data_IF_506864580706
#
_entry.id   IF_506864580706
#
_cell.length_a   1.000
_cell.length_b   1.000
_cell.length_c   1.000
_cell.angle_alpha   90.00
_cell.angle_beta   90.00
_cell.angle_gamma   90.00
#
_symmetry.space_group_name_H-M   'P 1'
#
loop_
_entity.id
_entity.type
_entity.pdbx_description
1 polymer ?
#
# COMPACT_ATOMS: atom_id res chain seq x y z
N UNK A 1 29.35 22.04 40.16
CA UNK A 1 28.99 23.08 39.62
C UNK A 1 29.38 24.73 40.28
N UNK A 2 27.95 24.62 41.34
CA UNK A 2 28.40 25.86 41.84
C UNK A 2 29.19 25.73 42.78
N UNK A 3 30.08 24.49 43.27
CA UNK A 3 31.62 24.63 43.95
C UNK A 3 32.15 25.24 43.66
N UNK A 4 32.63 24.88 42.07
CA UNK A 4 33.45 25.67 41.43
C UNK A 4 33.28 27.33 41.18
N UNK A 5 31.96 27.42 40.80
CA UNK A 5 31.89 29.28 40.83
C UNK A 5 32.17 29.66 42.01
N UNK A 6 31.76 29.35 43.36
CA UNK A 6 32.19 29.81 44.36
C UNK A 6 33.62 29.91 45.07
N UNK A 7 33.88 28.60 44.82
CA UNK A 7 35.90 28.65 45.05
C UNK A 7 36.71 29.86 43.96
N UNK A 8 35.92 29.52 42.75
CA UNK A 8 36.72 30.61 41.53
C UNK A 8 36.16 32.10 42.66
N UNK A 9 35.25 32.88 42.87
CA UNK A 9 35.22 33.96 43.40
C UNK A 9 36.08 33.97 44.79
N UNK A 10 35.77 32.90 45.57
CA UNK A 10 37.05 33.35 46.72
C UNK A 10 37.76 33.59 46.89
N UNK A 11 38.86 32.68 45.50
CA UNK A 11 40.14 32.72 45.11
C UNK A 11 40.39 34.47 44.67
N UNK A 12 39.59 34.84 43.94
CA UNK A 12 39.72 36.27 42.99
C UNK A 12 39.54 37.13 44.61
N UNK A 13 38.70 37.01 45.64
CA UNK A 13 38.06 37.64 46.27
C UNK A 13 39.60 37.97 47.36
N UNK A 14 40.48 37.09 47.73
CA UNK A 14 41.84 36.55 48.66
C UNK A 14 42.94 37.04 47.42
N UNK A 15 42.66 36.91 46.15
CA UNK A 15 43.98 37.73 45.59
C UNK A 15 43.90 39.10 45.25
N UNK A 16 42.52 39.90 45.28
CA UNK A 16 42.05 40.99 45.43
C UNK A 16 42.72 41.44 46.94
N UNK A 17 42.69 41.08 48.08
CA UNK A 17 42.62 41.03 49.00
C UNK A 17 44.41 41.35 49.14
N UNK A 18 44.85 40.61 49.18
CA UNK A 18 46.96 40.32 49.08
C UNK A 18 46.92 41.69 48.46
N UNK A 19 46.88 41.91 46.76
CA UNK A 19 47.49 43.05 46.07
C UNK A 19 47.15 44.19 46.27
N UNK A 20 45.49 44.32 47.49
CA UNK A 20 45.16 45.91 47.99
C UNK A 20 46.03 46.32 49.17
N UNK A 21 47.47 44.94 49.57
CA UNK A 21 47.93 45.32 50.69
C UNK A 21 49.65 46.31 50.26
N UNK A 22 49.82 45.66 48.70
CA UNK A 22 50.86 46.32 48.54
C UNK A 22 51.07 47.01 46.82
N UNK A 23 50.36 47.84 46.72
CA UNK A 23 49.91 48.14 45.53
C UNK A 23 49.78 49.76 45.31
N UNK A 24 50.83 50.54 44.33
CA UNK A 24 50.74 51.40 44.11
C UNK A 24 49.18 51.88 43.03
N UNK A 25 48.82 53.19 43.17
CA UNK A 25 47.12 53.09 42.75
C UNK A 25 47.43 53.07 41.30
N UNK A 26 48.00 53.19 40.38
CA UNK A 26 48.01 53.13 39.01
C UNK A 26 47.81 51.54 38.55
N UNK A 27 48.46 50.62 38.82
CA UNK A 27 48.55 49.29 38.47
C UNK A 27 47.23 48.19 39.13
N UNK A 28 46.99 49.43 40.34
CA UNK A 28 45.58 48.52 40.72
C UNK A 28 44.02 48.84 39.81
N UNK A 29 44.27 49.67 39.15
CA UNK A 29 43.14 49.90 38.29
C UNK A 29 43.36 49.32 36.83
N UNK A 30 44.35 48.68 36.20
CA UNK A 30 44.54 48.21 35.48
C UNK A 30 44.08 46.88 35.55
N UNK A 31 44.52 46.28 36.81
CA UNK A 31 44.40 44.84 37.68
C UNK A 31 42.85 44.81 37.91
N UNK A 32 42.14 45.71 38.23
CA UNK A 32 40.83 45.83 38.38
C UNK A 32 39.47 45.54 36.94
N UNK A 33 40.51 45.82 36.08
CA UNK A 33 39.92 45.91 34.69
C UNK A 33 39.91 44.54 34.12
N UNK A 34 41.51 43.89 34.36
CA UNK A 34 41.60 42.58 34.03
C UNK A 34 40.62 41.57 34.63
N UNK A 35 40.77 42.18 36.04
CA UNK A 35 39.41 40.87 36.54
C UNK A 35 38.71 40.77 36.25
N UNK A 36 37.99 42.35 36.01
CA UNK A 36 36.46 42.59 35.42
C UNK A 36 36.57 41.29 34.00
N UNK A 37 37.51 41.57 33.64
CA UNK A 37 37.44 41.36 31.78
C UNK A 37 37.48 39.42 32.02
N UNK A 38 38.03 38.98 32.74
CA UNK A 38 38.40 37.81 33.45
C UNK A 38 37.05 37.10 33.56
N UNK A 39 36.22 37.70 34.24
CA UNK A 39 35.12 36.99 35.11
C UNK A 39 33.66 37.51 33.91
N UNK A 40 33.89 38.12 33.29
CA UNK A 40 32.96 38.35 32.12
C UNK A 40 33.34 37.64 31.18
N UNK A 41 34.30 37.31 30.34
CA UNK A 41 34.99 36.21 29.72
C UNK A 41 34.16 34.63 30.24
N UNK A 42 34.49 34.54 31.26
CA UNK A 42 34.54 33.28 32.15
C UNK A 42 32.80 32.73 32.40
N UNK A 43 31.89 34.29 32.60
CA UNK A 43 30.21 33.82 32.09
C UNK A 43 29.89 33.67 31.00
N UNK A 44 30.57 34.21 30.03
CA UNK A 44 30.49 33.86 28.82
C UNK A 44 30.34 32.46 27.88
N UNK A 45 31.62 32.16 28.58
CA UNK A 45 32.24 30.50 28.17
C UNK A 45 31.06 29.88 29.07
N UNK A 46 30.71 29.71 30.27
CA UNK A 46 29.64 29.37 31.05
C UNK A 46 28.65 29.17 30.83
N UNK A 47 28.33 30.03 30.21
CA UNK A 47 26.06 30.62 29.41
C UNK A 47 26.44 29.53 27.96
N UNK A 48 27.54 29.84 27.64
CA UNK A 48 28.09 28.54 25.77
C UNK A 48 27.41 27.34 26.20
N UNK A 49 28.54 26.63 26.93
CA UNK A 49 28.10 25.73 27.59
C UNK A 49 27.06 24.80 28.30
N UNK A 50 26.17 25.73 29.14
CA UNK A 50 24.90 25.47 28.99
C UNK A 50 23.44 25.28 28.25
N UNK A 51 23.96 26.30 26.88
CA UNK A 51 23.09 26.19 25.94
C UNK A 51 23.50 25.48 25.17
N UNK A 52 24.66 24.91 24.83
CA UNK A 52 25.45 23.70 24.30
C UNK A 52 24.88 22.44 25.03
N UNK A 53 24.78 22.37 26.12
CA UNK A 53 24.48 21.34 26.53
C UNK A 53 23.14 21.23 26.78
N UNK A 54 21.93 21.88 26.77
CA UNK A 54 21.05 21.83 26.66
C UNK A 54 20.19 21.51 25.43
N UNK A 55 20.93 22.36 24.04
CA UNK A 55 20.75 21.74 22.77
C UNK A 55 20.87 20.40 22.41
N UNK A 56 22.34 19.97 22.47
CA UNK A 56 22.56 18.90 22.80
C UNK A 56 21.59 17.45 22.77
N UNK A 57 20.96 17.64 24.88
CA UNK A 57 20.00 16.86 24.82
C UNK A 57 18.71 17.18 23.75
N UNK A 58 18.44 18.44 23.39
CA UNK A 58 16.90 18.36 22.81
C UNK A 58 17.18 17.24 20.96
N UNK A 59 18.46 17.83 19.97
CA UNK A 59 18.93 17.00 19.32
C UNK A 59 19.06 15.79 19.75
N UNK A 60 19.29 15.09 20.44
CA UNK A 60 19.47 14.00 20.79
C UNK A 60 17.60 13.17 21.42
N UNK A 61 17.17 13.89 21.85
CA UNK A 61 15.12 13.63 21.67
C UNK A 61 15.17 13.37 20.57
N UNK A 62 15.59 14.74 19.76
CA UNK A 62 14.82 14.35 17.99
C UNK A 62 15.42 13.01 17.69
N UNK A 63 16.43 12.98 17.45
CA UNK A 63 17.37 11.82 16.62
C UNK A 63 16.12 10.17 17.66
N UNK A 64 16.30 10.12 18.51
CA UNK A 64 15.30 9.12 19.16
C UNK A 64 14.08 8.83 18.79
N UNK A 65 13.58 10.09 18.85
CA UNK A 65 12.04 10.37 18.35
C UNK A 65 11.85 9.62 16.58
N UNK A 66 12.75 10.76 16.06
CA UNK A 66 13.08 10.57 14.56
C UNK A 66 13.15 8.68 14.10
N UNK A 67 14.19 8.24 14.99
CA UNK A 67 14.36 6.74 15.15
C UNK A 67 13.79 6.01 15.44
N UNK A 68 12.43 5.93 16.30
CA UNK A 68 10.74 5.60 16.24
C UNK A 68 9.89 5.65 15.63
N UNK A 69 10.10 6.92 14.62
CA UNK A 69 9.23 7.44 13.86
C UNK A 69 9.47 6.65 12.39
N UNK A 70 10.81 6.52 12.41
CA UNK A 70 11.02 5.15 11.23
C UNK A 70 10.81 4.23 11.14
N UNK A 71 11.02 3.01 12.44
CA UNK A 71 10.46 1.69 12.84
C UNK A 71 8.82 1.72 12.96
N UNK A 72 8.18 2.68 13.36
CA UNK A 72 7.16 2.79 12.91
C UNK A 72 6.32 2.57 11.46
N UNK A 73 6.93 3.60 10.76
CA UNK A 73 6.71 3.21 9.49
C UNK A 73 7.13 2.49 8.65
N UNK A 74 8.25 1.69 8.63
CA UNK A 74 8.42 0.37 8.35
C UNK A 74 7.88 -0.59 8.59
N UNK A 75 7.08 -1.03 10.00
CA UNK A 75 6.08 -1.54 10.28
C UNK A 75 4.92 -1.51 9.57
N UNK A 76 4.15 -0.09 9.34
CA UNK A 76 2.97 0.16 9.33
C UNK A 76 2.79 -0.14 7.62
N UNK A 77 4.60 -0.16 7.14
CA UNK A 77 4.51 -0.26 5.09
C UNK A 77 4.34 -2.12 5.56
N UNK A 78 5.33 -2.53 6.13
CA UNK A 78 5.40 -4.21 6.29
C UNK A 78 3.72 -4.63 6.32
N UNK A 79 3.40 -4.52 7.63
CA UNK A 79 1.79 -4.29 7.85
C UNK A 79 0.98 -4.19 6.84
N UNK A 80 1.24 -3.23 5.95
CA UNK A 80 -0.14 -2.94 4.47
C UNK A 80 0.70 -4.16 3.71
N UNK A 81 1.87 -4.08 3.11
CA UNK A 81 2.42 -4.98 2.27
C UNK A 81 2.01 -6.50 2.74
N UNK A 82 1.94 -6.88 3.93
CA UNK A 82 1.36 -7.98 3.79
C UNK A 82 -0.01 -8.80 4.10
N UNK A 83 -1.10 -6.96 4.48
CA UNK A 83 -2.60 -7.41 4.22
C UNK A 83 -3.11 -7.06 2.43
N UNK A 84 -2.50 -6.47 1.68
CA UNK A 84 -2.18 -6.51 0.30
C UNK A 84 -1.54 -7.44 -0.56
N UNK A 85 -0.68 -8.69 0.55
CA UNK A 85 -0.67 -10.00 -0.02
C UNK A 85 -2.01 -10.77 0.00
N UNK A 86 -2.26 -10.83 1.45
CA UNK A 86 -3.54 -11.69 1.90
C UNK A 86 -4.35 -11.58 1.01
N UNK A 87 -4.82 -10.43 0.51
CA UNK A 87 -6.34 -9.81 0.10
C UNK A 87 -6.16 -10.05 -1.70
N UNK A 88 -4.61 -10.51 -2.04
CA UNK A 88 -4.73 -10.79 -3.22
C UNK A 88 -4.97 -12.59 -3.35
N UNK A 89 -5.52 -13.18 -2.17
CA UNK A 89 -5.88 -14.16 -2.50
C UNK A 89 -7.20 -13.93 -2.02
N UNK A 90 -8.57 -14.11 -2.98
CA UNK A 90 -9.54 -14.33 -2.30
C UNK A 90 -9.97 -15.36 -1.14
N UNK A 91 -10.09 -14.95 -0.05
CA UNK A 91 -10.23 -16.01 1.15
C UNK A 91 -11.79 -17.25 0.66
N UNK A 92 -13.05 -16.24 0.23
CA UNK A 92 -14.16 -16.72 0.21
C UNK A 92 -13.76 -17.65 -0.95
N UNK A 93 -13.42 -17.61 -1.81
CA UNK A 93 -13.16 -18.32 -3.38
C UNK A 93 -12.58 -19.35 -2.99
N UNK A 94 -11.53 -19.32 -2.30
CA UNK A 94 -10.62 -20.19 -1.68
C UNK A 94 -11.29 -21.32 -0.90
N UNK A 95 -12.17 -21.03 0.02
CA UNK A 95 -13.00 -22.02 0.71
C UNK A 95 -13.85 -22.66 0.03
N UNK A 96 -14.90 -21.42 -0.45
CA UNK A 96 -16.03 -22.43 -1.75
C UNK A 96 -15.40 -23.38 -2.65
N UNK A 97 -14.28 -23.49 -2.93
CA UNK A 97 -13.58 -24.45 -4.12
C UNK A 97 -12.73 -25.37 -3.42
N UNK A 98 -12.72 -25.34 -1.96
CA UNK A 98 -11.88 -26.35 -1.36
C UNK A 98 -13.24 -27.63 -0.82
N UNK A 99 -14.24 -26.63 -0.52
CA UNK A 99 -15.41 -27.45 -0.46
C UNK A 99 -16.01 -27.96 -1.38
N UNK A 100 -16.37 -27.36 -2.66
CA UNK A 100 -16.51 -27.87 -3.94
C UNK A 100 -15.62 -29.62 -3.76
N UNK A 101 -14.32 -29.13 -4.06
CA UNK A 101 -13.85 -30.30 -4.36
C UNK A 101 -13.74 -31.32 -3.55
N UNK A 102 -14.09 -30.99 -2.07
CA UNK A 102 -14.71 -32.29 -0.78
C UNK A 102 -15.88 -33.03 -1.05
N UNK A 103 -16.91 -32.15 -1.48
CA UNK A 103 -18.09 -32.88 -2.09
C UNK A 103 -18.00 -34.11 -3.65
N UNK A 104 -17.17 -33.05 -4.46
CA UNK A 104 -16.82 -33.85 -5.46
C UNK A 104 -15.81 -35.23 -5.02
N UNK A 105 -14.97 -35.18 -4.17
CA UNK A 105 -14.38 -36.60 -3.97
C UNK A 105 -14.98 -37.92 -3.60
N UNK A 106 -16.74 -37.29 -3.49
CA UNK A 106 -17.30 -38.53 -3.36
C UNK A 106 -18.16 -39.20 -4.46
N UNK A 107 -18.35 -37.70 -5.10
CA UNK A 107 -19.38 -37.87 -6.24
C UNK A 107 -18.62 -38.60 -7.72
N UNK A 108 -17.67 -37.13 -7.48
CA UNK A 108 -16.81 -37.27 -9.14
C UNK A 108 -15.25 -37.56 -8.79
N UNK A 109 -14.43 -38.04 -8.46
CA UNK A 109 -12.97 -38.34 -8.19
C UNK A 109 -12.27 -37.55 -8.97
N UNK A 110 -12.35 -37.75 -10.32
CA UNK A 110 -11.78 -36.89 -11.49
C UNK A 110 -11.94 -35.57 -11.37
N UNK A 111 -12.77 -35.29 -11.36
CA UNK A 111 -13.64 -33.98 -11.37
C UNK A 111 -12.68 -33.03 -10.17
N UNK A 112 -12.76 -33.76 -9.21
CA UNK A 112 -11.93 -33.57 -7.64
C UNK A 112 -10.99 -32.73 -8.05
N UNK A 113 -10.02 -34.09 -8.44
CA UNK A 113 -8.48 -33.82 -8.97
C UNK A 113 -8.17 -32.59 -9.89
N UNK A 114 -9.69 -32.45 -11.16
CA UNK A 114 -9.24 -31.05 -11.89
C UNK A 114 -9.16 -29.97 -11.38
N UNK A 115 -10.24 -29.94 -10.27
CA UNK A 115 -10.48 -28.62 -9.71
C UNK A 115 -9.29 -28.22 -9.25
N UNK A 116 -8.88 -29.12 -8.30
CA UNK A 116 -8.04 -28.94 -7.00
C UNK A 116 -6.63 -28.19 -8.03
N UNK A 117 -6.09 -29.16 -8.98
CA UNK A 117 -5.32 -29.14 -9.89
C UNK A 117 -5.10 -27.48 -10.66
N UNK A 118 -6.62 -27.37 -11.28
CA UNK A 118 -6.88 -25.58 -11.67
C UNK A 118 -6.57 -24.80 -10.55
N UNK A 119 -7.23 -25.02 -9.10
CA UNK A 119 -6.92 -24.23 -8.15
C UNK A 119 -5.43 -23.98 -7.75
N UNK A 120 -4.74 -24.65 -7.39
CA UNK A 120 -3.28 -24.77 -7.68
C UNK A 120 -2.69 -23.56 -8.63
N UNK A 121 -2.96 -23.92 -9.76
CA UNK A 121 -2.51 -23.25 -10.75
C UNK A 121 -3.08 -21.99 -11.03
N UNK A 122 -3.93 -21.14 -10.26
CA UNK A 122 -4.59 -20.42 -10.59
C UNK A 122 -3.59 -19.49 -8.91
N UNK A 123 -3.57 -20.29 -7.78
CA UNK A 123 -2.91 -19.68 -6.53
C UNK A 123 -1.80 -19.70 -7.34
N UNK A 124 -0.42 -20.39 -7.92
CA UNK A 124 0.30 -20.58 -8.11
C UNK A 124 0.44 -18.74 -8.96
N UNK A 125 -0.31 -18.35 -9.76
CA UNK A 125 -0.46 -17.34 -11.00
C UNK A 125 -0.52 -15.98 -9.77
N UNK A 126 -1.10 -15.97 -8.98
CA UNK A 126 -1.50 -15.11 -7.98
C UNK A 126 -0.11 -14.82 -7.46
N UNK A 127 0.41 -15.89 -6.97
CA UNK A 127 1.69 -15.52 -5.73
C UNK A 127 3.15 -15.57 -6.93
N UNK A 128 2.94 -15.82 -8.08
CA UNK A 128 4.41 -15.45 -8.11
C UNK A 128 3.63 -14.45 -9.25
N UNK A 129 3.60 -14.93 -10.22
CA UNK A 129 2.86 -13.38 -11.33
C UNK A 129 2.54 -12.39 -11.13
N UNK A 130 2.05 -12.16 -9.72
CA UNK A 130 1.59 -11.57 -9.13
C UNK A 130 2.49 -9.59 -8.87
N UNK A 131 3.87 -10.49 -8.58
CA UNK A 131 4.93 -9.48 -8.34
C UNK A 131 5.55 -9.31 -9.39
N UNK A 132 5.66 -9.51 -10.30
CA UNK A 132 5.94 -8.88 -11.99
C UNK A 132 5.90 -7.63 -12.73
N UNK A 133 6.17 -6.50 -12.20
CA UNK A 133 5.46 -5.28 -12.91
C UNK A 133 4.63 -5.42 -14.25
N UNK A 134 5.02 -6.01 -15.11
CA UNK A 134 4.04 -6.71 -16.13
C UNK A 134 3.87 -8.13 -16.72
N UNK A 135 2.83 -9.06 -16.99
CA UNK A 135 2.91 -9.63 -17.58
C UNK A 135 1.69 -9.67 -18.94
N UNK A 136 2.38 -11.22 -19.86
CA UNK A 136 1.00 -10.97 -21.34
C UNK A 136 -0.32 -11.08 -20.54
N UNK A 137 -0.79 -10.43 -21.43
CA UNK A 137 -2.36 -10.00 -21.86
C UNK A 137 -3.00 -11.77 -21.97
N UNK A 138 -2.10 -12.66 -22.56
CA UNK A 138 -2.55 -13.72 -22.71
C UNK A 138 -2.60 -14.61 -21.42
N UNK A 139 -1.82 -14.14 -20.63
CA UNK A 139 -1.75 -15.24 -19.19
C UNK A 139 -2.47 -14.78 -18.30
N UNK A 140 -2.93 -13.66 -18.32
CA UNK A 140 -3.86 -13.24 -17.46
C UNK A 140 -5.69 -13.25 -18.11
N UNK A 141 -5.71 -13.68 -19.25
CA UNK A 141 -6.87 -14.04 -19.98
C UNK A 141 -6.51 -15.70 -19.88
N UNK A 142 -6.02 -16.70 -19.54
CA UNK A 142 -6.03 -17.62 -19.41
C UNK A 142 -6.25 -17.84 -17.43
N UNK A 143 -5.25 -17.01 -17.20
CA UNK A 143 -6.15 -17.01 -15.27
C UNK A 143 -7.65 -16.29 -15.02
N UNK A 144 -8.07 -15.69 -16.01
CA UNK A 144 -9.54 -15.60 -16.01
C UNK A 144 -10.24 -16.17 -16.53
N UNK A 145 -9.93 -17.20 -17.13
CA UNK A 145 -11.06 -18.53 -17.84
C UNK A 145 -10.48 -19.49 -16.69
N UNK A 146 -9.50 -19.60 -16.20
CA UNK A 146 -9.56 -20.54 -15.39
C UNK A 146 -10.12 -20.50 -13.77
N UNK A 147 -10.08 -19.02 -13.94
CA UNK A 147 -11.11 -18.72 -12.32
C UNK A 147 -12.85 -19.03 -13.04
N UNK A 148 -13.09 -18.59 -14.22
CA UNK A 148 -14.59 -18.73 -14.33
C UNK A 148 -14.99 -20.36 -14.87
N UNK A 149 -13.89 -20.69 -15.11
CA UNK A 149 -14.42 -22.17 -15.27
C UNK A 149 -14.77 -22.79 -13.67
N UNK A 150 -14.00 -22.35 -12.45
CA UNK A 150 -13.88 -23.09 -11.28
C UNK A 150 -15.45 -22.52 -10.59
N UNK A 151 -15.64 -21.57 -10.76
CA UNK A 151 -17.49 -20.97 -10.68
C UNK A 151 -18.15 -21.57 -11.57
N UNK A 152 -18.02 -21.76 -12.58
CA UNK A 152 -18.95 -23.19 -13.64
C UNK A 152 -18.92 -24.13 -12.74
N UNK A 153 -18.12 -25.08 -12.43
CA UNK A 153 -17.97 -25.87 -11.94
C UNK A 153 -19.27 -25.97 -10.55
N UNK A 154 -18.91 -24.88 -9.66
CA UNK A 154 -19.73 -24.77 -8.75
C UNK A 154 -21.10 -24.69 -8.81
N UNK A 155 -21.72 -23.87 -10.01
CA UNK A 155 -22.88 -22.91 -10.39
C UNK A 155 -23.58 -24.04 -11.20
N UNK A 156 -24.83 -24.33 -11.23
CA UNK A 156 -25.38 -24.73 -11.66
C UNK A 156 -25.89 -24.38 -12.73
N UNK A 157 -26.24 -22.91 -12.73
CA UNK A 157 -26.70 -21.83 -13.36
C UNK A 157 -25.74 -21.03 -13.81
N UNK A 158 -24.72 -21.35 -14.54
CA UNK A 158 -24.10 -20.29 -14.32
C UNK A 158 -23.29 -20.45 -15.90
N UNK A 159 -22.89 -19.41 -16.61
CA UNK A 159 -22.32 -19.85 -18.10
C UNK A 159 -21.32 -18.55 -18.39
N UNK A 160 -20.44 -18.69 -19.48
CA UNK A 160 -19.44 -17.72 -19.67
C UNK A 160 -18.83 -17.67 -20.78
N UNK A 161 -18.54 -16.34 -21.67
CA UNK A 161 -17.81 -16.77 -22.68
C UNK A 161 -16.67 -15.52 -22.53
N UNK A 162 -15.09 -15.82 -23.01
CA UNK A 162 -14.29 -15.21 -23.18
C UNK A 162 -14.29 -14.95 -24.70
N UNK A 163 -14.21 -13.75 -25.70
CA UNK A 163 -13.51 -13.44 -26.77
C UNK A 163 -12.08 -12.25 -26.69
N UNK A 164 -11.71 -12.62 -28.15
CA UNK A 164 -10.39 -11.94 -28.05
C UNK A 164 -10.72 -11.47 -29.46
N UNK A 165 -10.06 -10.25 -29.83
CA UNK A 165 -10.33 -10.03 -30.82
C UNK A 165 -8.85 -8.94 -31.50
N UNK A 166 -7.89 -9.59 -32.84
CA UNK A 166 -6.77 -8.30 -32.82
C UNK A 166 -5.76 -9.51 -32.49
N UNK A 167 -4.38 -8.64 -32.20
CA UNK A 167 -3.24 -9.52 -31.54
C UNK A 167 -2.75 -8.87 -30.49
N UNK A 168 -2.95 -10.05 -29.64
CA UNK A 168 -2.61 -10.11 -27.91
C UNK A 168 -1.26 -10.69 -27.67
N UNK A 169 -0.45 -11.58 -28.45
CA UNK A 169 0.50 -12.32 -27.91
C UNK A 169 1.20 -11.65 -27.74
N UNK A 170 1.58 -9.89 -28.08
CA UNK A 170 3.05 -9.16 -27.85
C UNK A 170 2.17 -8.51 -26.47
N UNK A 171 1.37 -8.51 -26.32
CA UNK A 171 0.86 -7.35 -25.19
C UNK A 171 1.14 -7.64 -24.15
N UNK A 172 1.54 -6.46 -23.21
CA UNK A 172 1.88 -6.66 -21.69
C UNK A 172 0.61 -5.90 -20.76
N UNK A 173 0.48 -6.42 -19.77
CA UNK A 173 -0.31 -5.48 -18.72
C UNK A 173 0.17 -5.96 -17.57
N UNK A 174 -0.24 -4.72 -16.35
CA UNK A 174 -0.19 -4.94 -14.67
C UNK A 174 -0.62 -6.69 -14.64
N UNK A 175 -0.26 -7.50 -13.65
CA UNK A 175 -0.94 -8.15 -13.30
C UNK A 175 -2.03 -8.30 -12.52
N UNK A 176 -2.88 -9.12 -13.01
CA UNK A 176 -4.14 -9.24 -11.96
C UNK A 176 -4.96 -7.29 -12.40
N UNK A 177 -4.71 -6.98 -13.10
CA UNK A 177 -5.92 -6.25 -13.55
C UNK A 177 -7.37 -6.64 -13.86
N UNK A 178 -7.60 -7.25 -14.53
CA UNK A 178 -9.34 -7.67 -15.01
C UNK A 178 -9.85 -8.14 -13.66
N UNK A 179 -9.44 -9.04 -12.97
CA UNK A 179 -9.94 -10.05 -12.13
C UNK A 179 -11.02 -9.14 -11.37
N UNK A 180 -10.91 -8.03 -10.66
CA UNK A 180 -11.55 -7.43 -10.07
C UNK A 180 -13.13 -6.89 -10.54
N UNK A 181 -12.60 -6.55 -12.07
CA UNK A 181 -13.94 -6.78 -12.49
C UNK A 181 -14.76 -7.98 -13.03
N UNK A 182 -14.03 -9.01 -13.31
CA UNK A 182 -15.00 -10.55 -13.02
C UNK A 182 -15.01 -10.62 -11.79
N UNK A 183 -14.49 -10.61 -10.53
CA UNK A 183 -15.22 -10.76 -9.43
C UNK A 183 -16.21 -10.35 -9.03
N UNK A 184 -16.55 -8.92 -9.65
CA UNK A 184 -17.41 -8.09 -8.94
C UNK A 184 -18.37 -8.17 -10.27
N UNK A 185 -18.37 -8.51 -10.99
CA UNK A 185 -19.61 -9.38 -12.00
C UNK A 185 -19.94 -10.93 -11.68
N UNK A 186 -19.09 -11.71 -11.26
CA UNK A 186 -19.56 -13.13 -10.67
C UNK A 186 -20.54 -13.06 -9.23
N UNK A 187 -20.27 -12.01 -8.64
CA UNK A 187 -20.45 -11.82 -7.46
C UNK A 187 -22.28 -11.36 -7.05
N UNK A 188 -22.07 -10.21 -8.40
CA UNK A 188 -23.47 -9.53 -8.23
C UNK A 188 -24.38 -10.32 -9.23
N UNK A 189 -24.32 -11.09 -10.14
CA UNK A 189 -24.79 -11.80 -11.08
C UNK A 189 -25.74 -13.07 -10.52
N UNK A 190 -25.68 -13.28 -8.98
CA UNK A 190 -26.09 -14.84 -8.32
C UNK A 190 -27.41 -14.42 -8.49
N UNK A 191 -28.21 -15.77 -9.90
CA UNK A 191 -29.79 -16.02 -9.59
C UNK A 191 -30.37 -17.14 -9.65
N UNK A 192 -30.87 -17.72 -8.80
CA UNK A 192 -30.88 -19.29 -8.05
C UNK A 192 -32.07 -19.47 -9.35
N UNK A 193 -33.12 -18.72 -9.58
CA UNK A 193 -33.96 -19.11 -10.98
C UNK A 193 -33.65 -18.81 -12.33
N UNK A 194 -32.48 -18.17 -12.68
CA UNK A 194 -32.11 -17.97 -14.03
C UNK A 194 -30.83 -18.43 -14.81
N UNK A 195 -30.54 -18.75 -15.52
CA UNK A 195 -29.39 -18.53 -16.22
C UNK A 195 -28.43 -17.35 -15.55
N UNK A 196 -26.96 -17.19 -14.76
CA UNK A 196 -26.31 -16.48 -15.02
C UNK A 196 -25.43 -16.24 -15.92
N UNK A 197 -24.66 -15.40 -16.57
CA UNK A 197 -24.05 -14.83 -17.17
C UNK A 197 -23.15 -14.13 -17.09
N UNK A 198 -21.33 -14.51 -17.65
CA UNK A 198 -20.52 -13.33 -17.71
C UNK A 198 -20.00 -13.66 -18.93
N UNK A 199 -20.22 -12.57 -19.70
CA UNK A 199 -19.16 -11.88 -21.12
C UNK A 199 -17.98 -11.01 -21.06
N UNK A 200 -16.60 -11.76 -21.81
CA UNK A 200 -15.32 -11.00 -21.62
C UNK A 200 -15.41 -10.82 -22.36
N UNK A 201 -14.88 -9.90 -23.48
CA UNK A 201 -14.31 -9.58 -24.48
C UNK A 201 -12.95 -8.39 -24.25
N UNK A 202 -12.04 -8.85 -25.13
CA UNK A 202 -10.80 -8.38 -25.12
C UNK A 202 -10.76 -7.64 -26.92
N UNK A 203 -10.34 -6.64 -27.17
CA UNK A 203 -9.68 -6.12 -28.47
C UNK A 203 -9.04 -5.33 -28.41
N UNK A 204 -8.19 -5.61 -29.10
CA UNK A 204 -7.12 -4.43 -29.67
C UNK A 204 -6.72 -4.04 -30.70
N UNK A 205 -6.86 -2.41 -30.69
CA UNK A 205 -7.33 -1.88 -32.13
C UNK A 205 -5.51 -0.93 -32.24
N UNK A 206 -4.87 -1.11 -32.86
CA UNK A 206 -4.25 0.02 -32.61
C UNK A 206 -2.93 -0.09 -31.33
N UNK A 207 -3.02 0.70 -31.10
CA UNK A 207 -2.17 0.74 -29.93
C UNK A 207 -3.33 0.91 -28.26
N UNK A 208 -4.51 0.55 -28.45
CA UNK A 208 -5.47 0.38 -27.47
C UNK A 208 -5.79 -0.37 -27.19
N UNK A 209 -5.85 -1.21 -25.64
CA UNK A 209 -6.77 -2.39 -25.46
C UNK A 209 -8.30 -1.82 -25.18
N UNK A 210 -8.90 -2.52 -25.09
CA UNK A 210 -10.65 -2.37 -24.93
C UNK A 210 -10.76 -3.38 -24.32
N UNK A 211 -11.35 -3.55 -23.02
CA UNK A 211 -12.13 -4.66 -22.03
C UNK A 211 -13.11 -4.64 -21.96
N UNK A 212 -14.11 -5.45 -22.18
CA UNK A 212 -15.46 -5.39 -21.60
C UNK A 212 -15.70 -6.24 -21.01
N UNK A 213 -16.58 -6.19 -20.03
CA UNK A 213 -17.16 -7.24 -18.91
C UNK A 213 -18.71 -7.09 -18.80
N UNK A 214 -19.49 -8.13 -19.40
CA UNK A 214 -21.11 -7.75 -19.38
C UNK A 214 -20.86 -9.07 -18.53
N UNK A 215 -22.03 -8.80 -17.41
CA UNK A 215 -22.79 -9.86 -16.55
C UNK A 215 -24.46 -9.58 -16.40
N UNK A 216 -25.33 -10.56 -16.44
CA UNK A 216 -26.34 -10.57 -16.04
C UNK A 216 -26.61 -10.43 -14.41
N UNK A 217 -28.28 -9.26 -14.44
CA UNK A 217 -27.94 -9.43 -13.31
C UNK A 217 -29.64 -9.98 -12.70
N UNK A 218 -29.54 -9.97 -11.54
CA UNK A 218 -30.74 -11.16 -10.98
C UNK A 218 -31.80 -10.39 -11.06
N UNK A 219 -33.42 -11.54 -11.12
CA UNK A 219 -34.16 -10.70 -11.34
C UNK A 219 -34.52 -9.83 -10.34
N UNK A 220 -34.22 -10.26 -9.13
CA UNK A 220 -35.07 -10.15 -7.68
C UNK A 220 -33.69 -8.94 -7.14
N UNK A 221 -33.77 -7.17 -7.48
CA UNK A 221 -33.18 -6.71 -6.78
C UNK A 221 -33.04 -7.06 -5.10
N UNK A 222 -31.91 -6.98 -4.84
CA UNK A 222 -31.49 -7.36 -3.34
C UNK A 222 -31.34 -5.83 -3.14
N UNK A 223 -31.63 -5.55 -2.42
CA UNK A 223 -31.36 -3.83 -1.82
C UNK A 223 -29.83 -3.52 -1.67
N UNK A 224 -29.30 -2.42 -2.57
CA UNK A 224 -28.53 -1.81 -2.70
C UNK A 224 -27.28 -2.24 -1.39
N UNK A 225 -26.80 -2.96 -0.95
CA UNK A 225 -25.39 -3.39 -0.18
C UNK A 225 -24.76 -1.89 -0.61
N UNK A 226 -24.48 -1.02 0.98
CA UNK A 226 -24.04 -0.23 0.49
C UNK A 226 -22.12 -0.08 0.06
N UNK A 227 -21.79 -1.35 0.26
CA UNK A 227 -20.39 -1.81 0.01
C UNK A 227 -19.95 -2.00 -1.19
N UNK A 228 -20.78 -1.65 -2.34
CA UNK A 228 -20.64 -2.03 -3.76
C UNK A 228 -20.40 -0.57 -4.31
N UNK A 229 -20.10 0.44 -3.81
CA UNK A 229 -18.85 1.66 -4.37
C UNK A 229 -17.45 1.49 -3.97
N UNK A 230 -17.18 1.15 -3.15
CA UNK A 230 -15.63 0.97 -2.69
C UNK A 230 -15.03 -0.03 -3.32
N UNK A 231 -15.34 -0.95 -3.75
CA UNK A 231 -14.80 -1.57 -4.71
C UNK A 231 -14.00 -0.59 -5.85
N UNK A 232 -15.22 -0.80 -6.81
CA UNK A 232 -15.18 0.21 -7.79
C UNK A 232 -14.47 1.88 -7.97
N UNK A 233 -14.58 2.36 -7.09
CA UNK A 233 -13.74 3.84 -6.42
C UNK A 233 -12.34 3.50 -6.47
N UNK A 234 -12.20 1.88 -5.63
CA UNK A 234 -10.79 1.34 -5.66
C UNK A 234 -9.79 1.62 -6.93
N UNK A 235 -10.44 0.40 -7.73
CA UNK A 235 -10.27 -0.12 -8.97
C UNK A 235 -9.80 1.31 -9.67
N UNK A 236 -11.09 2.61 -9.91
CA UNK A 236 -10.78 3.67 -10.66
C UNK A 236 -9.75 4.24 -10.21
N UNK A 237 -9.41 4.79 -8.76
CA UNK A 237 -8.29 4.93 -8.04
C UNK A 237 -6.44 4.19 -8.61
N UNK A 238 -6.98 2.90 -8.45
CA UNK A 238 -5.57 2.23 -9.38
C UNK A 238 -5.50 2.39 -10.77
N UNK A 239 -6.34 2.61 -11.23
CA UNK A 239 -6.11 2.83 -13.30
C UNK A 239 -5.51 4.25 -13.14
N UNK A 240 -6.08 5.15 -12.47
CA UNK A 240 -5.74 6.63 -12.64
C UNK A 240 -3.83 6.68 -12.04
N UNK A 241 -3.53 5.86 -11.08
CA UNK A 241 -2.03 6.21 -10.41
C UNK A 241 -1.00 5.25 -11.62
N UNK A 242 -1.48 4.32 -12.74
CA UNK A 242 -0.99 3.27 -13.50
C UNK A 242 -1.30 4.45 -14.99
N UNK A 243 -1.95 4.84 -15.30
CA UNK A 243 -2.50 4.77 -16.69
C UNK A 243 -2.95 6.82 -17.08
N UNK A 244 -2.76 7.01 -15.45
CA UNK A 244 -2.95 8.73 -15.85
C UNK A 244 -4.69 9.16 -16.25
N UNK A 245 -4.00 9.96 -17.63
CA UNK A 245 -4.73 10.24 -18.63
C UNK A 245 -5.11 9.27 -19.92
N UNK A 246 -4.03 8.52 -19.79
CA UNK A 246 -3.79 7.36 -21.20
C UNK A 246 -5.02 5.95 -20.86
N UNK A 247 -6.30 5.84 -19.91
CA UNK A 247 -7.62 5.40 -19.65
C UNK A 247 -8.45 5.23 -19.28
N UNK A 248 -10.06 4.84 -19.89
CA UNK A 248 -11.36 5.50 -19.67
C UNK A 248 -11.96 4.04 -18.98
N UNK A 249 -12.80 4.66 -17.89
CA UNK A 249 -13.53 3.31 -17.40
C UNK A 249 -15.28 4.27 -17.82
N UNK A 250 -15.74 3.34 -18.43
CA UNK A 250 -17.36 3.62 -18.62
C UNK A 250 -18.14 2.40 -18.18
N UNK A 251 -19.32 2.80 -17.36
CA UNK A 251 -20.20 1.73 -16.67
C UNK A 251 -21.44 1.99 -17.37
N UNK A 252 -22.27 0.73 -17.97
CA UNK A 252 -23.58 1.16 -18.50
C UNK A 252 -24.63 -0.14 -17.86
N UNK A 253 -25.53 0.43 -17.18
CA UNK A 253 -26.51 -0.45 -16.10
C UNK A 253 -27.80 -0.39 -16.97
N UNK A 254 -28.64 -1.03 -17.57
CA UNK A 254 -29.83 -2.03 -17.84
C UNK A 254 -30.30 -2.64 -16.82
N UNK A 255 -31.83 -2.66 -17.00
CA UNK A 255 -32.55 -3.59 -15.66
C UNK A 255 -32.04 -4.82 -15.77
N UNK A 256 -31.13 -5.23 -17.02
CA UNK A 256 -31.19 -6.92 -16.67
C UNK A 256 -29.56 -7.08 -16.91
N UNK A 257 -28.84 -6.11 -17.63
CA UNK A 257 -26.93 -6.42 -17.39
C UNK A 257 -26.67 -5.01 -16.79
N UNK A 258 -25.21 -5.44 -16.51
CA UNK A 258 -24.33 -4.61 -15.48
C UNK A 258 -22.95 -4.62 -17.08
N UNK A 259 -22.66 -3.41 -17.77
CA UNK A 259 -21.40 -3.48 -18.48
C UNK A 259 -20.54 -2.35 -18.43
N UNK A 260 -19.58 -3.20 -18.23
CA UNK A 260 -17.95 -2.09 -17.87
C UNK A 260 -17.41 -1.98 -19.31
N UNK A 261 -17.04 -0.99 -19.52
CA UNK A 261 -16.24 -0.61 -20.69
C UNK A 261 -15.00 -0.35 -20.23
N UNK A 262 -13.86 -0.69 -20.09
CA UNK A 262 -12.15 -0.19 -19.79
C UNK A 262 -11.75 -0.25 -21.51
N UNK A 263 -10.99 0.51 -21.71
CA UNK A 263 -10.33 1.37 -22.73
C UNK A 263 -8.79 1.51 -22.36
N UNK A 264 -7.60 1.17 -22.47
CA UNK A 264 -6.07 1.48 -22.25
C UNK A 264 -5.54 1.86 -23.39
N UNK A 265 -4.58 2.47 -23.41
CA UNK A 265 -3.98 2.81 -24.24
C UNK A 265 -2.78 2.04 -23.60
N UNK A 266 -1.92 1.32 -24.95
CA UNK A 266 -1.05 0.80 -24.42
C UNK A 266 0.25 1.58 -24.95
N UNK A 267 1.45 1.28 -23.99
CA UNK A 267 2.63 1.95 -23.90
C UNK A 267 3.84 0.56 -24.78
#
# INVERSE_FOLDING_TARGET
YVISVVLVILLALLFSYILRKEAIEEEYELFQFWLAAFFFISSIIQLCLIIAGASAVIVFQDYVKYGQRIDELKNATMQSELEQLKNQINPHFLFNMLNNANVLIRENPVEAVHVLSKLKDLLKYQLKDSTSEKVFLADDIHFLNDYLNLEKIRRDNFDFIISTEGEIADITVPPLLFIPFVENAVKHNNDNEKLSYVHLYFKVEEATLIFICLNSKPTEQKEKAADGGIGLANIRRRLQLMYDTDCSLEIDETDITYTINLRLKLK
#
